data_IF_308661387473
#
_entry.id   IF_308661387473
#
_cell.length_a   1.000
_cell.length_b   1.000
_cell.length_c   1.000
_cell.angle_alpha   90.00
_cell.angle_beta   90.00
_cell.angle_gamma   90.00
#
_symmetry.space_group_name_H-M   'P 1'
#
loop_
_entity.id
_entity.type
_entity.pdbx_description
1 polymer ?
#
# COMPACT_ATOMS: atom_id res chain seq x y z
N UNK A 1 35.52 17.90 43.87
CA UNK A 1 34.84 18.34 43.12
C UNK A 1 34.59 17.21 42.51
N UNK A 2 33.18 16.51 42.12
CA UNK A 2 32.82 15.50 41.59
C UNK A 2 31.83 15.74 40.22
N UNK A 3 32.50 15.08 39.02
CA UNK A 3 31.92 15.00 37.82
C UNK A 3 31.12 14.31 38.06
N UNK A 4 29.55 14.41 37.37
CA UNK A 4 28.64 13.39 37.49
C UNK A 4 28.57 13.21 36.01
N UNK A 5 28.98 11.84 35.21
CA UNK A 5 28.99 11.44 34.03
C UNK A 5 27.26 11.32 33.78
N UNK A 6 26.98 12.11 32.93
CA UNK A 6 25.78 12.23 31.93
C UNK A 6 25.19 10.31 31.36
N UNK A 7 24.66 9.93 31.45
CA UNK A 7 24.61 8.60 30.95
C UNK A 7 23.72 9.20 29.74
N UNK A 8 23.53 8.80 28.71
CA UNK A 8 23.26 8.47 27.68
C UNK A 8 22.02 7.85 27.54
N UNK A 9 20.87 7.31 27.68
CA UNK A 9 20.05 7.04 27.78
C UNK A 9 19.71 7.02 26.17
N UNK A 10 19.76 5.36 25.71
CA UNK A 10 19.87 5.15 23.74
C UNK A 10 18.12 5.04 24.26
N UNK A 11 17.16 5.70 24.01
CA UNK A 11 15.51 5.17 23.96
C UNK A 11 15.72 5.04 22.41
N UNK A 12 15.30 3.35 22.48
CA UNK A 12 15.12 2.41 20.97
C UNK A 12 13.83 2.71 21.46
N UNK A 13 13.29 3.75 20.51
CA UNK A 13 11.84 4.11 19.62
C UNK A 13 11.27 2.49 19.18
N UNK A 14 11.05 1.61 19.47
CA UNK A 14 10.57 -0.14 19.36
C UNK A 14 9.10 0.92 18.98
N UNK A 15 8.82 1.58 17.53
CA UNK A 15 7.63 1.81 16.87
C UNK A 15 6.77 0.54 16.70
N UNK A 16 6.24 0.16 18.33
CA UNK A 16 4.72 -1.16 17.78
C UNK A 16 3.65 0.04 17.52
N UNK A 17 3.66 -0.22 16.02
CA UNK A 17 2.37 0.20 15.48
C UNK A 17 1.44 -0.88 15.78
N UNK A 18 0.96 -0.65 17.07
CA UNK A 18 -0.08 -1.28 18.03
C UNK A 18 -1.08 -0.78 17.51
N UNK A 19 -2.08 -0.93 16.41
CA UNK A 19 -3.46 -0.93 16.14
C UNK A 19 -3.90 -1.25 16.97
N UNK A 20 -4.91 -1.08 18.20
CA UNK A 20 -5.95 -1.52 19.42
C UNK A 20 -6.96 -1.23 19.07
N UNK A 21 -7.91 -1.97 18.06
CA UNK A 21 -9.03 -1.54 17.79
C UNK A 21 -9.71 -2.52 18.93
N UNK A 22 -10.41 -1.81 20.17
CA UNK A 22 -11.21 -2.15 20.94
C UNK A 22 -12.56 -1.95 20.55
N UNK A 23 -13.20 -3.05 20.12
CA UNK A 23 -14.84 -2.75 19.71
C UNK A 23 -15.16 -3.46 18.35
N UNK A 24 -15.83 -4.46 18.23
CA UNK A 24 -16.21 -5.11 17.05
C UNK A 24 -15.19 -5.26 15.88
N UNK A 25 -14.72 -5.72 15.19
CA UNK A 25 -14.54 -6.59 14.30
C UNK A 25 -13.19 -5.60 13.63
N UNK A 26 -12.47 -5.03 13.95
CA UNK A 26 -11.60 -4.35 13.43
C UNK A 26 -10.18 -5.50 13.20
N UNK A 27 -9.57 -5.62 11.84
CA UNK A 27 -8.35 -6.05 11.59
C UNK A 27 -7.22 -5.53 11.65
N UNK A 28 -6.59 -6.32 12.85
CA UNK A 28 -5.29 -5.62 13.09
C UNK A 28 -4.03 -6.05 12.31
N UNK A 29 -3.56 -4.72 12.10
CA UNK A 29 -2.22 -4.69 11.23
C UNK A 29 -1.53 -5.22 11.66
N UNK A 30 -0.77 -6.74 11.41
CA UNK A 30 0.06 -7.30 11.90
C UNK A 30 1.30 -6.40 11.81
N UNK A 31 2.54 -6.30 12.60
CA UNK A 31 3.64 -5.82 11.77
C UNK A 31 4.25 -6.60 10.80
N UNK A 32 4.98 -6.36 9.66
CA UNK A 32 5.33 -6.91 8.88
C UNK A 32 6.90 -6.94 9.57
N UNK A 33 7.54 -7.89 8.96
CA UNK A 33 9.63 -8.03 9.24
C UNK A 33 9.98 -6.40 9.28
N UNK A 34 10.80 -6.23 10.15
CA UNK A 34 11.76 -4.75 10.50
C UNK A 34 12.00 -4.42 8.40
N UNK A 35 12.08 -5.12 7.76
CA UNK A 35 12.66 -4.97 6.59
C UNK A 35 11.78 -4.40 5.59
N UNK A 36 10.35 -4.42 5.46
CA UNK A 36 9.63 -3.84 4.53
C UNK A 36 9.11 -2.53 5.25
N UNK A 37 9.17 -2.29 6.07
CA UNK A 37 9.53 -0.65 6.81
C UNK A 37 10.56 0.00 6.56
N UNK A 38 11.89 -0.26 5.64
CA UNK A 38 12.83 0.19 5.28
C UNK A 38 13.13 2.04 5.51
N UNK A 39 12.05 2.24 4.68
CA UNK A 39 11.56 3.68 4.54
C UNK A 39 11.18 4.26 5.80
N UNK A 40 10.48 3.46 6.48
CA UNK A 40 9.69 4.15 7.55
C UNK A 40 10.94 4.24 8.45
N UNK A 41 11.67 3.05 8.86
CA UNK A 41 12.34 3.27 9.76
C UNK A 41 13.91 3.98 9.61
N UNK A 42 13.73 4.92 8.34
CA UNK A 42 14.47 6.14 7.93
C UNK A 42 13.22 7.10 7.83
N UNK A 43 12.28 7.49 8.42
CA UNK A 43 11.69 8.13 8.15
C UNK A 43 11.88 9.47 9.62
N UNK A 44 12.16 10.87 8.42
CA UNK A 44 12.15 11.99 8.47
C UNK A 44 11.06 12.40 9.24
N UNK A 45 10.19 12.23 10.51
CA UNK A 45 8.86 12.99 10.70
C UNK A 45 9.15 14.49 11.33
N UNK A 46 10.28 14.71 12.07
CA UNK A 46 10.37 16.33 12.00
C UNK A 46 10.77 17.32 10.68
N UNK A 47 10.75 16.88 9.90
CA UNK A 47 10.32 17.37 8.31
C UNK A 47 9.02 17.21 7.43
N UNK A 48 8.49 15.97 7.64
CA UNK A 48 7.63 15.49 6.99
C UNK A 48 6.36 16.27 7.92
N UNK A 49 6.37 15.83 9.39
CA UNK A 49 4.99 16.32 9.46
C UNK A 49 4.85 17.82 9.87
N UNK A 50 5.38 18.74 9.76
CA UNK A 50 5.58 20.23 9.60
C UNK A 50 5.10 20.56 8.42
N UNK A 51 4.86 19.56 7.21
CA UNK A 51 4.45 19.85 5.91
C UNK A 51 3.05 18.87 5.41
N UNK A 52 2.87 17.88 6.34
CA UNK A 52 2.03 17.18 6.02
C UNK A 52 1.04 18.51 7.30
N UNK A 53 1.16 19.27 7.29
CA UNK A 53 0.13 20.13 8.24
C UNK A 53 0.05 21.39 7.81
N UNK A 54 0.73 21.74 6.96
CA UNK A 54 0.49 22.88 5.66
C UNK A 54 -0.39 22.61 4.69
N UNK A 55 -0.74 21.27 4.79
CA UNK A 55 -1.81 20.73 3.86
C UNK A 55 -2.99 20.53 4.07
N UNK A 56 -4.27 21.07 3.56
CA UNK A 56 -5.88 21.44 4.05
C UNK A 56 -5.86 19.89 4.13
N UNK A 57 -7.07 18.92 4.55
CA UNK A 57 -7.42 17.74 4.61
C UNK A 57 -8.65 17.70 3.42
N UNK A 58 -8.85 19.15 2.45
CA UNK A 58 -10.13 19.28 2.02
C UNK A 58 -9.63 18.91 0.56
N UNK A 59 -7.56 19.14 0.33
CA UNK A 59 -7.09 18.25 -0.62
C UNK A 59 -7.11 16.51 -0.85
N UNK A 60 -7.56 16.05 0.31
CA UNK A 60 -7.42 14.38 0.96
C UNK A 60 -8.76 13.92 0.38
N UNK A 61 -9.57 13.03 -0.52
CA UNK A 61 -10.76 12.47 -0.83
C UNK A 61 -9.94 10.93 -1.07
N UNK A 62 -11.21 10.18 -0.53
CA UNK A 62 -11.24 9.10 -0.83
C UNK A 62 -13.31 8.70 -0.58
N UNK A 63 -13.68 7.74 -1.88
CA UNK A 63 -14.64 7.69 -1.75
C UNK A 63 -14.97 6.47 -3.01
N UNK A 64 -16.55 5.70 -2.92
CA UNK A 64 -16.52 4.69 -3.89
C UNK A 64 -16.91 5.22 -5.37
N UNK A 65 -16.00 4.20 -6.15
CA UNK A 65 -16.30 4.23 -7.29
C UNK A 65 -16.95 2.86 -8.21
N UNK A 66 -18.23 3.09 -8.69
CA UNK A 66 -18.49 1.69 -9.62
C UNK A 66 -18.42 1.72 -10.93
N UNK A 67 -18.01 2.24 -11.77
CA UNK A 67 -17.35 2.53 -12.75
C UNK A 67 -15.82 1.90 -13.01
N UNK A 68 -15.25 1.34 -12.13
CA UNK A 68 -13.81 1.11 -12.28
C UNK A 68 -13.83 0.31 -13.89
N UNK A 69 -14.76 -0.93 -14.02
CA UNK A 69 -14.53 -1.49 -15.59
C UNK A 69 -14.45 -0.83 -16.71
N UNK A 70 -15.24 0.82 -16.69
CA UNK A 70 -14.44 1.79 -17.71
C UNK A 70 -14.33 2.79 -17.96
N UNK A 71 -12.70 2.66 -16.98
CA UNK A 71 -11.28 3.23 -16.68
C UNK A 71 -10.11 2.43 -16.61
N UNK A 72 -9.24 3.10 -16.84
CA UNK A 72 -7.98 1.96 -16.55
C UNK A 72 -7.66 1.57 -15.08
N UNK A 73 -8.48 1.90 -14.17
CA UNK A 73 -8.92 1.37 -13.23
C UNK A 73 -9.07 -0.04 -12.96
N UNK A 74 -9.29 -0.53 -14.10
CA UNK A 74 -10.57 -1.77 -14.40
C UNK A 74 -8.78 -2.83 -14.18
N UNK A 75 -7.69 -2.20 -14.00
CA UNK A 75 -6.24 -2.91 -13.94
C UNK A 75 -6.34 -3.14 -12.41
N UNK A 76 -6.99 -2.73 -11.41
CA UNK A 76 -6.75 -3.00 -10.09
C UNK A 76 -7.73 -3.52 -9.54
N UNK A 77 -7.56 -4.68 -8.15
CA UNK A 77 -8.44 -5.37 -8.04
C UNK A 77 -8.12 -6.01 -6.50
N UNK A 78 -9.13 -6.29 -5.97
CA UNK A 78 -8.75 -7.06 -4.33
C UNK A 78 -7.41 -8.07 -4.81
N UNK A 79 -7.00 -8.58 -3.62
CA UNK A 79 -5.75 -9.41 -3.31
C UNK A 79 -6.89 -9.95 -1.86
N UNK A 80 -6.90 -11.36 -2.31
CA UNK A 80 -7.17 -12.37 -1.08
C UNK A 80 -6.63 -13.49 -0.95
N UNK A 81 -5.65 -13.61 -0.13
CA UNK A 81 -4.97 -14.69 0.45
C UNK A 81 -5.85 -15.34 2.06
N UNK A 82 -6.20 -16.83 1.79
CA UNK A 82 -6.38 -17.57 2.75
C UNK A 82 -5.73 -18.42 3.76
N UNK A 83 -4.48 -18.01 3.38
CA UNK A 83 -3.11 -18.30 4.20
C UNK A 83 -2.15 -17.18 4.91
N UNK A 84 -3.18 -16.03 4.79
CA UNK A 84 -2.40 -15.01 4.75
C UNK A 84 -2.50 -14.68 7.10
N UNK A 85 -2.06 -13.01 7.35
CA UNK A 85 -2.04 -12.93 8.71
C UNK A 85 -2.93 -13.29 9.60
N UNK A 86 -4.61 -13.21 8.85
CA UNK A 86 -5.55 -13.77 9.84
C UNK A 86 -5.74 -15.42 9.99
N UNK A 87 -4.11 -16.20 9.73
CA UNK A 87 -4.58 -17.55 9.42
C UNK A 87 -5.30 -18.47 8.23
N UNK A 88 -4.86 -19.96 8.41
CA UNK A 88 -5.13 -20.48 7.14
C UNK A 88 -6.90 -20.38 7.06
N UNK A 89 -7.79 -20.15 5.78
CA UNK A 89 -9.07 -20.32 5.85
C UNK A 89 -9.86 -19.13 6.11
N UNK A 90 -8.57 -17.98 6.74
CA UNK A 90 -9.61 -16.44 7.25
C UNK A 90 -8.87 -15.84 5.65
N UNK A 91 -9.95 -15.18 5.40
CA UNK A 91 -9.62 -14.02 4.22
C UNK A 91 -8.39 -12.86 4.60
N UNK A 92 -7.25 -13.18 4.42
CA UNK A 92 -6.53 -11.66 4.49
C UNK A 92 -6.29 -11.28 3.51
N UNK A 93 -6.32 -9.60 3.40
CA UNK A 93 -6.31 -9.38 2.17
C UNK A 93 -5.83 -7.78 1.98
N UNK A 94 -5.73 -7.72 0.35
CA UNK A 94 -5.33 -5.96 0.05
C UNK A 94 -5.35 -5.90 -1.29
N UNK A 95 -4.75 -4.70 -1.73
CA UNK A 95 -4.52 -4.27 -3.52
C UNK A 95 -3.85 -4.83 -4.04
N UNK A 96 -3.96 -5.55 -5.04
CA UNK A 96 -3.18 -5.27 -6.24
C UNK A 96 -3.46 -4.76 -7.63
N UNK A 97 -2.37 -4.41 -8.57
CA UNK A 97 -2.60 -3.54 -9.62
C UNK A 97 -1.98 -4.86 -11.03
N UNK A 98 -2.53 -4.91 -12.03
CA UNK A 98 -1.94 -5.82 -12.95
C UNK A 98 -0.70 -4.74 -14.03
N UNK A 99 0.05 -5.36 -14.14
CA UNK A 99 1.32 -4.43 -14.53
C UNK A 99 2.08 -5.27 -16.54
N UNK A 100 1.17 -6.21 -16.19
CA UNK A 100 2.19 -7.37 -17.22
C UNK A 100 1.04 -8.54 -17.69
N UNK A 101 0.72 -9.14 -18.58
CA UNK A 101 0.54 -10.36 -19.20
C UNK A 101 -0.17 -11.01 -17.90
N UNK A 102 0.25 -11.59 -17.07
CA UNK A 102 0.15 -12.48 -16.26
C UNK A 102 0.45 -12.12 -14.51
N UNK A 103 1.10 -10.59 -14.96
CA UNK A 103 1.86 -9.90 -13.19
C UNK A 103 0.86 -8.60 -12.82
N UNK A 104 0.53 -9.48 -11.50
CA UNK A 104 0.55 -8.16 -10.53
C UNK A 104 1.43 -7.84 -9.69
N UNK A 105 1.29 -6.24 -9.33
CA UNK A 105 2.37 -6.03 -8.29
C UNK A 105 1.21 -5.87 -7.00
N UNK A 106 1.63 -5.86 -5.57
CA UNK A 106 1.18 -5.86 -4.18
C UNK A 106 1.81 -5.76 -3.55
N UNK A 107 1.53 -5.72 -2.25
CA UNK A 107 2.20 -5.51 -1.24
C UNK A 107 2.77 -7.03 -0.52
N UNK A 108 4.13 -6.93 -0.32
CA UNK A 108 4.79 -8.33 0.15
C UNK A 108 3.55 -8.56 1.84
N UNK A 109 3.49 -7.74 2.96
CA UNK A 109 2.91 -8.38 3.89
C UNK A 109 0.74 -8.84 3.03
N UNK A 110 0.61 -8.36 2.39
CA UNK A 110 -0.90 -8.85 1.95
C UNK A 110 -0.38 -10.72 1.54
N UNK A 111 0.90 -10.62 0.61
CA UNK A 111 0.55 -12.23 0.34
C UNK A 111 1.26 -12.85 1.47
N UNK A 112 2.00 -12.58 2.40
CA UNK A 112 2.67 -12.64 3.17
C UNK A 112 1.34 -14.16 4.20
N UNK A 113 1.78 -14.91 5.27
CA UNK A 113 1.39 -15.99 6.57
C UNK A 113 1.62 -14.90 7.35
N UNK A 114 1.01 -15.85 8.55
CA UNK A 114 1.03 -14.96 9.73
C UNK A 114 2.63 -15.27 10.26
N UNK A 115 3.67 -16.22 9.48
CA UNK A 115 5.14 -16.61 9.72
C UNK A 115 6.24 -15.16 8.73
N UNK A 116 4.96 -14.58 8.12
CA UNK A 116 6.59 -13.38 6.94
C UNK A 116 6.73 -13.93 5.95
N UNK A 117 6.69 -15.55 5.84
CA UNK A 117 6.92 -16.13 4.84
C UNK A 117 5.64 -16.20 3.79
N UNK A 118 6.20 -15.91 2.95
CA UNK A 118 5.06 -15.77 1.14
C UNK A 118 4.08 -17.06 1.45
N UNK A 119 2.78 -16.95 0.98
CA UNK A 119 1.99 -17.85 1.12
C UNK A 119 1.76 -18.73 -0.02
N UNK A 120 1.60 -19.89 0.27
CA UNK A 120 1.44 -20.49 -1.31
C UNK A 120 0.50 -20.34 -2.23
N UNK A 121 0.83 -20.29 -3.84
CA UNK A 121 0.42 -19.52 -4.25
C UNK A 121 -1.29 -19.78 -4.40
N UNK A 122 -1.49 -21.53 -4.03
CA UNK A 122 -3.09 -21.68 -4.23
C UNK A 122 -3.96 -21.19 -3.42
N UNK A 123 -3.53 -20.56 -1.86
CA UNK A 123 -4.54 -19.56 -1.60
C UNK A 123 -4.78 -18.23 -1.83
N UNK A 124 -4.08 -17.60 -2.88
CA UNK A 124 -3.96 -16.30 -3.28
C UNK A 124 -4.63 -16.29 -4.62
N UNK A 125 -5.81 -15.28 -4.78
CA UNK A 125 -6.47 -14.67 -5.65
C UNK A 125 -6.54 -13.67 -5.89
N UNK A 126 -7.22 -12.89 -6.93
CA UNK A 126 -7.24 -11.85 -7.77
C UNK A 126 -8.58 -11.72 -8.01
N UNK A 127 -9.08 -10.68 -7.67
CA UNK A 127 -10.53 -10.02 -7.96
C UNK A 127 -10.65 -8.63 -9.11
N UNK A 128 -10.31 -8.66 -9.94
CA UNK A 128 -10.16 -7.72 -10.81
C UNK A 128 -11.61 -6.68 -11.32
N UNK A 129 -11.51 -5.34 -10.85
CA UNK A 129 -12.46 -4.49 -11.00
C UNK A 129 -13.76 -5.15 -9.71
N UNK A 130 -13.96 -5.86 -8.76
CA UNK A 130 -14.00 -5.73 -8.11
C UNK A 130 -14.99 -5.22 -7.38
N UNK A 131 -16.58 -5.38 -7.11
CA UNK A 131 -17.36 -3.77 -6.29
C UNK A 131 -18.66 -4.68 -5.72
N UNK A 132 -17.97 -4.70 -4.43
CA UNK A 132 -18.83 -5.52 -4.00
C UNK A 132 -19.17 -7.08 -4.01
N UNK A 133 -19.97 -7.43 -3.98
CA UNK A 133 -20.62 -8.84 -4.47
C UNK A 133 -20.46 -8.95 -5.77
N UNK A 134 -19.97 -8.11 -6.94
CA UNK A 134 -19.69 -8.35 -7.85
C UNK A 134 -18.39 -8.58 -8.26
N UNK A 135 -17.73 -9.68 -8.77
CA UNK A 135 -16.74 -10.22 -9.25
C UNK A 135 -16.67 -10.67 -10.65
N UNK A 136 -16.38 -9.44 -11.41
CA UNK A 136 -16.20 -9.35 -12.84
C UNK A 136 -14.86 -10.84 -13.11
N UNK A 137 -14.09 -10.54 -12.39
CA UNK A 137 -12.77 -11.61 -12.89
C UNK A 137 -12.14 -12.03 -12.04
N UNK A 138 -12.19 -13.12 -11.93
CA UNK A 138 -11.22 -13.86 -10.49
C UNK A 138 -10.04 -14.78 -10.99
N UNK A 139 -8.80 -14.51 -10.92
CA UNK A 139 -7.57 -14.68 -11.48
C UNK A 139 -6.96 -15.82 -9.98
N UNK A 140 -5.92 -16.67 -10.48
CA UNK A 140 -6.35 -17.50 -9.84
C UNK A 140 -3.79 -17.66 -9.17
N UNK A 141 -3.08 -17.01 -8.63
CA UNK A 141 -1.77 -17.28 -8.48
C UNK A 141 -1.60 -18.65 -8.34
N UNK A 142 -0.24 -18.92 -9.32
CA UNK A 142 0.69 -19.68 -9.28
C UNK A 142 1.89 -19.82 -9.05
N UNK A 143 2.45 -18.43 -8.71
CA UNK A 143 3.93 -17.99 -8.87
C UNK A 143 3.82 -16.44 -7.54
N UNK A 144 4.18 -16.65 -6.41
CA UNK A 144 4.75 -15.04 -5.80
C UNK A 144 6.28 -15.22 -5.59
N UNK A 145 6.80 -13.85 -5.80
CA UNK A 145 7.82 -13.40 -6.08
C UNK A 145 8.19 -11.82 -5.24
N UNK A 146 8.56 -12.02 -4.07
CA UNK A 146 9.04 -10.83 -3.12
C UNK A 146 10.26 -9.66 -3.77
N UNK A 147 10.05 -8.85 -3.71
CA UNK A 147 11.24 -7.93 -3.94
C UNK A 147 12.25 -7.77 -2.92
N UNK A 148 13.59 -7.73 -3.10
CA UNK A 148 14.22 -8.05 -1.74
C UNK A 148 14.73 -6.76 -1.15
N UNK A 149 14.15 -6.68 0.15
CA UNK A 149 14.49 -5.22 0.84
C UNK A 149 13.11 -4.25 0.67
N UNK A 150 12.22 -4.77 0.49
CA UNK A 150 10.96 -3.73 0.04
C UNK A 150 9.83 -4.41 0.46
N UNK A 151 8.54 -3.98 0.75
CA UNK A 151 7.48 -4.32 1.35
C UNK A 151 6.22 -4.34 0.00
N UNK A 152 7.38 -5.24 -1.01
CA UNK A 152 6.96 -4.95 -2.42
C UNK A 152 6.91 -7.22 -3.15
N UNK A 153 5.76 -7.50 -3.42
CA UNK A 153 5.20 -8.33 -4.04
C UNK A 153 4.94 -8.90 -5.48
N UNK A 154 5.70 -9.43 -6.50
CA UNK A 154 4.99 -9.70 -7.55
C UNK A 154 3.79 -11.22 -7.69
N UNK A 155 2.84 -11.22 -8.05
CA UNK A 155 2.10 -12.54 -8.14
C UNK A 155 1.61 -12.61 -9.57
N UNK A 156 2.17 -13.47 -9.67
CA UNK A 156 1.78 -14.55 -11.51
C UNK A 156 0.59 -15.18 -11.03
N UNK A 157 -0.64 -14.93 -12.09
CA UNK A 157 -1.99 -15.71 -12.45
C UNK A 157 -1.38 -16.70 -13.73
N UNK A 158 -2.20 -18.04 -13.62
CA UNK A 158 -2.77 -18.92 -14.40
C UNK A 158 -3.18 -18.15 -15.60
N UNK A 159 -4.18 -17.36 -15.67
CA UNK A 159 -4.88 -16.74 -16.55
C UNK A 159 -4.63 -15.37 -17.08
N UNK A 160 -4.67 -14.79 -18.15
CA UNK A 160 -4.23 -14.07 -18.97
C UNK A 160 -4.62 -12.69 -18.71
N UNK A 161 -4.14 -12.02 -17.59
CA UNK A 161 -5.09 -10.93 -17.13
C UNK A 161 -5.53 -9.58 -18.14
N UNK A 162 -4.38 -9.73 -19.22
CA UNK A 162 -3.99 -8.55 -20.12
C UNK A 162 -5.52 -8.66 -21.40
N UNK A 163 -5.98 -10.00 -21.33
CA UNK A 163 -7.33 -10.13 -22.04
C UNK A 163 -8.06 -8.94 -21.37
N UNK A 164 -8.27 -8.72 -20.36
CA UNK A 164 -9.72 -7.83 -19.45
C UNK A 164 -9.35 -6.78 -19.25
N UNK A 165 -7.88 -6.16 -18.83
CA UNK A 165 -7.70 -4.71 -18.78
C UNK A 165 -6.31 -4.21 -18.87
N UNK A 166 -6.33 -3.20 -19.46
CA UNK A 166 -4.34 -2.71 -19.90
C UNK A 166 -3.84 -2.62 -18.73
N UNK A 167 -2.67 -3.25 -18.93
CA UNK A 167 -1.80 -3.09 -17.86
C UNK A 167 -1.59 -1.63 -17.32
N UNK A 168 -1.10 -1.36 -16.33
CA UNK A 168 -0.48 -0.16 -15.92
C UNK A 168 1.36 -0.45 -15.71
N UNK A 169 1.25 1.11 -16.46
CA UNK A 169 2.60 1.20 -16.67
C UNK A 169 3.49 2.14 -15.33
N UNK A 170 4.54 1.06 -15.14
CA UNK A 170 5.52 2.00 -13.85
C UNK A 170 5.97 3.18 -14.76
N UNK A 171 6.11 4.48 -13.70
CA UNK A 171 6.84 5.75 -14.09
C UNK A 171 7.85 5.09 -14.34
N UNK A 172 9.10 6.18 -14.91
CA UNK A 172 10.44 5.98 -15.00
C UNK A 172 11.12 6.28 -14.07
N UNK A 173 12.20 6.15 -13.41
CA UNK A 173 13.09 6.49 -12.10
C UNK A 173 12.79 8.16 -12.10
N UNK A 174 13.37 8.79 -12.77
CA UNK A 174 13.43 10.03 -13.23
C UNK A 174 11.84 10.90 -12.59
N UNK A 175 10.99 9.92 -13.51
CA UNK A 175 9.35 11.06 -13.22
C UNK A 175 9.57 10.43 -11.55
N UNK A 176 9.88 9.62 -10.75
CA UNK A 176 9.57 9.28 -9.54
C UNK A 176 10.43 10.08 -8.78
N UNK A 177 11.79 9.98 -8.97
CA UNK A 177 12.78 10.89 -8.37
C UNK A 177 12.15 12.82 -8.43
N UNK A 178 11.86 12.83 -9.14
CA UNK A 178 11.17 14.30 -9.91
C UNK A 178 10.16 14.55 -8.92
N UNK A 179 9.34 13.98 -8.38
CA UNK A 179 8.19 14.55 -7.68
C UNK A 179 8.28 15.87 -6.68
N UNK A 180 7.84 16.57 -6.77
CA UNK A 180 8.07 17.48 -6.09
C UNK A 180 7.14 17.73 -5.00
N UNK A 181 7.33 18.29 -3.49
CA UNK A 181 5.98 18.71 -2.40
C UNK A 181 4.71 19.38 -3.19
N UNK A 182 3.65 18.58 -2.25
CA UNK A 182 2.11 19.00 -2.88
C UNK A 182 1.89 18.28 -4.22
N UNK A 183 2.19 17.54 -4.63
CA UNK A 183 2.07 16.95 -6.02
C UNK A 183 0.98 15.82 -5.29
N UNK A 184 0.17 16.48 -6.43
CA UNK A 184 -1.47 15.34 -6.45
C UNK A 184 -1.54 14.09 -6.87
N UNK A 185 -1.44 12.98 -6.49
CA UNK A 185 -1.30 11.52 -7.09
C UNK A 185 -2.67 10.71 -6.65
N UNK A 186 -2.73 10.13 -7.07
CA UNK A 186 -4.42 9.21 -6.91
C UNK A 186 -4.17 7.77 -6.59
N UNK A 187 -5.56 7.32 -6.22
CA UNK A 187 -5.43 5.81 -5.97
C UNK A 187 -6.66 5.23 -6.04
N UNK A 188 -6.90 4.21 -6.71
CA UNK A 188 -7.95 3.35 -6.81
C UNK A 188 -7.70 1.89 -5.88
N UNK A 189 -8.23 1.47 -4.72
CA UNK A 189 -8.01 0.07 -3.90
C UNK A 189 -9.28 -0.30 -2.79
N UNK A 190 -8.64 -1.43 -2.28
CA UNK A 190 -10.03 -2.06 -1.44
C UNK A 190 -10.18 -1.59 0.13
N UNK A 191 -10.23 -0.24 0.54
CA UNK A 191 -9.70 0.16 1.61
C UNK A 191 -10.93 0.00 2.72
N UNK A 192 -11.16 -0.41 4.04
CA UNK A 192 -11.83 -0.61 4.62
C UNK A 192 -12.86 0.81 5.17
N UNK A 193 -14.03 0.45 4.53
CA UNK A 193 -14.29 2.05 4.79
C UNK A 193 -16.17 1.33 4.96
N UNK A 194 -16.88 1.98 6.21
CA UNK A 194 -18.20 1.74 6.50
C UNK A 194 -18.37 0.05 6.75
N UNK A 195 -17.29 -0.39 7.11
CA UNK A 195 -17.46 -1.82 7.84
C UNK A 195 -17.01 -3.00 6.41
N UNK A 196 -16.86 -2.53 5.47
CA UNK A 196 -16.31 -3.24 4.00
C UNK A 196 -15.09 -2.85 3.83
N UNK A 197 -14.41 -3.98 2.90
CA UNK A 197 -13.43 -3.85 2.17
C UNK A 197 -13.48 -4.89 0.67
N UNK A 198 -14.56 -4.64 0.29
CA UNK A 198 -15.19 -5.25 -1.18
C UNK A 198 -15.45 -4.73 -2.11
N UNK A 199 -15.71 -2.90 -1.68
CA UNK A 199 -16.02 -1.99 -2.67
C UNK A 199 -14.80 -1.34 -3.04
N UNK A 200 -15.06 -1.30 -4.31
CA UNK A 200 -13.37 -0.28 -5.26
C UNK A 200 -14.15 1.88 -4.21
N UNK A 201 -12.50 1.85 -4.32
CA UNK A 201 -12.67 3.32 -3.64
C UNK A 201 -11.54 3.99 -4.10
N UNK A 202 -11.60 5.06 -4.90
CA UNK A 202 -11.00 6.48 -5.51
C UNK A 202 -10.28 6.80 -4.65
N UNK A 203 -9.17 7.24 -4.32
CA UNK A 203 -8.82 8.07 -3.30
C UNK A 203 -7.62 9.36 -3.86
N UNK A 204 -7.37 10.41 -3.68
CA UNK A 204 -6.83 11.20 -4.08
C UNK A 204 -5.83 12.09 -2.83
N UNK A 205 -4.81 12.33 -2.99
CA UNK A 205 -3.49 12.86 -1.78
C UNK A 205 -2.25 13.77 -2.65
N UNK A 206 -1.87 13.84 -1.37
CA UNK A 206 -0.56 14.73 -1.53
C UNK A 206 0.94 14.10 -1.43
N UNK A 207 1.51 14.18 -2.42
CA UNK A 207 2.99 13.61 -1.58
C UNK A 207 3.97 14.90 -0.57
N UNK A 208 4.24 14.44 -0.25
CA UNK A 208 5.10 15.08 1.27
C UNK A 208 7.01 14.98 0.96
N UNK A 209 7.08 14.26 0.51
CA UNK A 209 9.06 13.55 0.48
C UNK A 209 9.19 12.26 0.41
N UNK A 210 10.64 12.17 0.16
CA UNK A 210 10.76 10.81 -0.11
C UNK A 210 11.61 10.52 1.24
N UNK A 211 11.67 9.60 2.33
CA UNK A 211 12.03 8.64 3.14
C UNK A 211 14.02 9.19 2.93
N UNK A 212 14.40 9.12 4.28
CA UNK A 212 15.67 9.16 4.15
C UNK A 212 16.93 8.82 3.16
N UNK A 213 16.48 7.26 3.54
CA UNK A 213 17.32 6.24 2.25
C UNK A 213 16.37 6.61 0.96
N UNK A 214 15.23 6.93 0.46
CA UNK A 214 14.72 6.86 -0.59
C UNK A 214 14.14 5.88 -1.23
N UNK A 215 14.10 4.96 -0.01
CA UNK A 215 13.30 3.94 -0.73
C UNK A 215 11.56 3.71 -1.14
N UNK A 216 11.41 4.56 0.26
CA UNK A 216 9.47 5.32 0.10
C UNK A 216 9.25 6.47 -0.11
N UNK A 217 7.79 6.87 -0.81
CA UNK A 217 7.75 8.08 -0.59
C UNK A 217 6.12 8.44 0.21
N UNK A 218 6.61 9.30 1.34
CA UNK A 218 5.98 10.16 1.99
C UNK A 218 4.33 11.09 1.57
N UNK A 219 3.35 10.43 2.30
CA UNK A 219 2.15 11.52 1.59
C UNK A 219 1.24 11.78 2.84
N UNK A 220 0.40 12.54 2.42
CA UNK A 220 -0.52 13.34 3.27
C UNK A 220 -1.54 12.41 2.56
N UNK A 221 -2.57 11.51 3.37
CA UNK A 221 -3.56 10.67 2.64
C UNK A 221 -4.47 9.79 3.63
N UNK A 222 -5.61 9.79 3.38
CA UNK A 222 -6.75 9.33 4.57
C UNK A 222 -6.15 7.60 4.07
N UNK A 223 -4.87 7.18 4.51
CA UNK A 223 -5.25 5.39 3.93
C UNK A 223 -5.88 4.81 5.40
N UNK A 224 -6.27 3.74 4.28
CA UNK A 224 -6.92 2.66 5.53
C UNK A 224 -6.24 1.35 5.00
N UNK A 225 -6.42 0.65 6.25
CA UNK A 225 -6.56 -1.13 6.47
C UNK A 225 -6.98 -1.80 4.87
N UNK A 226 -6.53 -2.15 4.00
CA UNK A 226 -6.97 -2.76 2.97
C UNK A 226 -6.53 -2.35 1.77
N UNK A 227 -6.32 -0.90 1.65
CA UNK A 227 -5.42 -0.21 0.61
C UNK A 227 -4.01 -0.40 0.22
N UNK A 228 -3.38 -1.00 1.27
CA UNK A 228 -2.22 -1.87 1.03
C UNK A 228 -2.07 -2.81 -0.58
N UNK A 229 -0.95 -2.34 -0.91
CA UNK A 229 -1.02 -2.88 -2.69
C UNK A 229 -1.78 -2.02 -3.70
N UNK A 230 -2.28 -0.65 -3.24
CA UNK A 230 -3.06 0.13 -4.31
C UNK A 230 -1.86 0.89 -4.55
N UNK A 231 -2.24 1.05 -5.81
CA UNK A 231 -1.03 1.93 -6.68
C UNK A 231 -1.04 3.53 -6.47
N UNK A 232 0.22 4.16 -6.14
CA UNK A 232 0.18 5.41 -6.59
C UNK A 232 0.75 6.36 -7.39
N UNK A 233 -0.42 6.61 -8.37
CA UNK A 233 -0.49 7.04 -9.79
C UNK A 233 -1.18 8.75 -10.04
N UNK A 234 0.12 8.75 -11.16
CA UNK A 234 -0.68 10.17 -11.91
C UNK A 234 -1.96 10.32 -12.73
N UNK A 235 -2.12 12.00 -13.11
CA UNK A 235 -3.22 11.48 -13.99
C UNK A 235 -2.88 11.09 -15.52
N UNK A 236 -2.09 10.26 -15.63
CA UNK A 236 -1.80 9.50 -17.18
C UNK A 236 -1.70 7.91 -16.58
N UNK A 237 -2.09 8.07 -15.25
CA UNK A 237 -2.06 5.84 -14.85
C UNK A 237 -0.61 5.81 -14.52
N UNK A 238 0.24 6.13 -14.70
CA UNK A 238 1.74 6.02 -14.63
C UNK A 238 1.72 5.68 -13.25
N UNK A 239 2.13 4.16 -12.96
CA UNK A 239 2.52 3.84 -10.99
C UNK A 239 4.02 4.66 -10.52
N UNK A 240 3.91 5.61 -9.66
CA UNK A 240 5.21 5.76 -8.89
C UNK A 240 5.11 5.17 -7.70
N UNK A 241 4.25 4.05 -6.86
CA UNK A 241 4.31 3.51 -6.16
C UNK A 241 3.92 2.62 -5.80
N UNK A 242 3.39 2.00 -4.28
CA UNK A 242 2.31 1.37 -3.80
C UNK A 242 2.01 1.91 -2.09
N UNK A 243 0.64 2.31 -2.31
CA UNK A 243 0.72 2.75 -0.70
C UNK A 243 0.38 1.38 0.41
N UNK A 244 1.20 1.41 1.33
CA UNK A 244 1.80 0.64 2.43
C UNK A 244 1.40 0.77 3.31
N UNK A 245 1.28 1.81 4.45
CA UNK A 245 0.91 2.02 5.59
C UNK A 245 0.41 3.26 5.59
N UNK A 246 -0.44 3.68 7.11
CA UNK A 246 -0.74 4.58 7.29
C UNK A 246 -0.43 5.23 8.88
N UNK A 247 -0.45 6.50 9.11
CA UNK A 247 -0.25 7.06 10.51
C UNK A 247 -1.35 7.74 11.46
N UNK A 248 -1.16 7.58 12.49
CA UNK A 248 -2.62 8.80 13.38
C UNK A 248 -3.93 8.13 12.42
N UNK A 249 -3.94 6.75 12.11
CA UNK A 249 -5.38 6.03 12.08
C UNK A 249 -6.59 5.74 12.90
N UNK A 250 -5.92 6.79 14.04
CA UNK A 250 -6.88 6.67 15.47
C UNK A 250 -8.77 7.01 15.01
N UNK A 251 -8.86 7.76 14.20
CA UNK A 251 -10.04 7.75 13.37
C UNK A 251 -10.76 6.31 12.70
N UNK A 252 -11.34 6.05 13.80
CA UNK A 252 -12.10 5.22 13.39
C UNK A 252 -13.59 5.11 12.22
N UNK A 253 -13.69 6.23 11.94
CA UNK A 253 -14.58 6.82 10.83
C UNK A 253 -14.36 7.44 10.04
N UNK A 254 -14.83 7.16 8.62
CA UNK A 254 -14.23 7.80 7.24
C UNK A 254 -14.80 9.54 7.39
N UNK A 255 -15.09 9.95 8.22
CA UNK A 255 -15.01 11.72 8.54
C UNK A 255 -13.95 12.37 9.60
N UNK A 256 -14.20 11.24 10.21
CA UNK A 256 -13.04 12.07 11.40
C UNK A 256 -11.71 11.73 11.03
N UNK A 257 -11.05 12.21 10.54
CA UNK A 257 -9.35 12.20 10.18
C UNK A 257 -8.60 12.95 10.82
N UNK A 258 -7.71 12.73 11.51
CA UNK A 258 -6.26 13.38 12.34
C UNK A 258 -6.21 14.37 10.62
N UNK A 259 -5.73 15.61 11.73
CA UNK A 259 -4.84 16.55 11.18
C UNK A 259 -3.87 16.95 10.15
N UNK A 260 -3.04 15.61 10.60
CA UNK A 260 -1.95 15.33 10.15
C UNK A 260 -1.94 14.59 10.09
N UNK A 261 -2.88 13.58 8.96
CA UNK A 261 -2.90 11.77 8.60
C UNK A 261 -1.87 11.93 7.60
N UNK A 262 -0.82 10.98 7.77
CA UNK A 262 -0.09 10.11 6.91
C UNK A 262 0.34 9.13 6.57
N UNK A 263 0.85 8.87 5.27
CA UNK A 263 0.79 7.54 4.96
C UNK A 263 1.94 7.67 4.63
N UNK A 264 2.62 6.36 4.32
CA UNK A 264 4.04 5.94 3.24
C UNK A 264 3.45 5.08 2.85
N UNK A 265 4.59 4.81 1.59
CA UNK A 265 4.85 3.66 0.47
C UNK A 265 5.93 3.53 -0.26
N UNK A 266 6.39 2.07 -0.52
CA UNK A 266 6.97 1.84 -1.42
C UNK A 266 7.04 2.67 -2.72
N UNK A 267 8.43 3.18 -3.07
CA UNK A 267 8.95 3.82 -4.43
C UNK A 267 9.25 2.92 -5.05
N UNK A 268 8.38 2.82 -6.79
CA UNK A 268 8.76 2.19 -7.71
C UNK A 268 10.30 2.72 -8.28
N UNK A 269 10.77 2.89 -8.22
CA UNK A 269 12.20 3.41 -8.51
C UNK A 269 13.60 3.09 -7.46
N UNK A 270 14.78 2.76 -8.29
CA UNK A 270 15.92 2.65 -7.71
C UNK A 270 16.20 0.64 -8.33
N UNK A 271 16.35 0.17 -6.68
CA UNK A 271 16.41 -1.37 -6.66
C UNK A 271 14.90 -1.79 -6.65
N UNK A 272 14.22 -1.35 -5.94
CA UNK A 272 12.73 -1.96 -6.20
C UNK A 272 12.15 -1.97 -7.33
N UNK A 273 12.10 -0.81 -7.72
CA UNK A 273 11.24 -0.46 -9.52
C UNK A 273 12.21 -1.04 -10.58
N UNK A 274 13.64 -1.41 -10.19
CA UNK A 274 13.94 -2.10 -11.81
C UNK A 274 13.78 -3.12 -11.67
N UNK A 275 13.60 -4.23 -10.10
CA UNK A 275 13.36 -5.33 -9.60
C UNK A 275 12.25 -5.60 -11.07
N UNK A 276 11.37 -5.19 -10.00
CA UNK A 276 9.64 -5.22 -10.91
C UNK A 276 10.13 -5.49 -11.92
N UNK A 277 10.33 -3.86 -12.83
CA UNK A 277 10.55 -3.92 -14.23
C UNK A 277 10.94 -5.11 -14.80
N UNK A 278 12.11 -5.99 -14.13
CA UNK A 278 12.48 -7.08 -15.25
C UNK A 278 12.07 -8.10 -14.82
N UNK A 279 11.06 -8.24 -14.00
CA UNK A 279 10.09 -9.35 -13.22
C UNK A 279 8.78 -9.09 -14.67
N UNK A 280 8.10 -8.42 -14.85
CA UNK A 280 7.00 -8.14 -15.32
C UNK A 280 6.82 -9.36 -16.36
N UNK A 281 5.71 -10.05 -16.51
CA UNK A 281 5.66 -11.24 -18.15
C UNK A 281 4.06 -10.95 -18.40
#
# INVERSE_FOLDING_TARGET
MKVKGLKAGIVTVCAVVGLSFSGAGGEEAHAAGSYYYNGMSNYNESTAYPKAKKISNSNLDIHHISNTMKTKYKAVGRVSNKDGWKGRGKDSMGTGTVIGNYTLVTNAHVIDTAKGAAANPKYITFDMARDGARKPYTFHATKVVKVPNADVALVYTKEKMSKYATPLKLASNAQINGLKYNTKLYSVGYPWQNGDNTKTHWSSFRFIQRSSNGTELQTKDKFRAGASGSPMVNGNYQIFGLRTYGYNLWANSTTNYAKAEMAGGEAMSGATGNFVRTHIK
#
